data_IF_901887068161
#
_entry.id   IF_901887068161
#
_cell.length_a   1.000
_cell.length_b   1.000
_cell.length_c   1.000
_cell.angle_alpha   90.00
_cell.angle_beta   90.00
_cell.angle_gamma   90.00
#
_symmetry.space_group_name_H-M   'P 1'
#
loop_
_entity.id
_entity.type
_entity.pdbx_description
1 polymer ?
#
# COMPACT_ATOMS: atom_id res chain seq x y z
N UNK A 1 3.52 -0.45 -10.86
CA UNK A 1 2.61 -1.71 -11.97
C UNK A 1 3.51 -2.58 -12.51
N UNK A 2 3.30 -4.00 -12.80
CA UNK A 2 4.08 -4.80 -13.58
C UNK A 2 3.14 -5.42 -14.72
N UNK A 3 3.57 -4.80 -15.78
CA UNK A 3 3.19 -5.17 -17.02
C UNK A 3 3.37 -6.14 -17.70
N UNK A 4 2.75 -7.36 -18.13
CA UNK A 4 3.18 -8.89 -19.11
C UNK A 4 3.38 -7.76 -20.05
N UNK A 5 5.07 -8.16 -20.95
CA UNK A 5 5.84 -8.22 -21.92
C UNK A 5 6.09 -9.22 -22.78
N UNK A 6 5.27 -9.73 -23.16
CA UNK A 6 5.59 -11.64 -23.97
C UNK A 6 5.84 -12.29 -22.74
N UNK A 7 7.19 -12.72 -22.56
CA UNK A 7 7.94 -13.39 -21.02
C UNK A 7 8.52 -12.53 -20.01
N UNK A 8 8.09 -11.61 -19.98
CA UNK A 8 8.57 -10.66 -18.82
C UNK A 8 7.59 -9.51 -18.06
N UNK A 9 7.64 -9.93 -17.12
CA UNK A 9 6.90 -8.66 -16.42
C UNK A 9 7.92 -7.20 -16.45
N UNK A 10 7.08 -6.04 -16.63
CA UNK A 10 7.99 -4.72 -16.74
C UNK A 10 7.26 -3.90 -16.16
N UNK A 11 8.28 -2.77 -15.49
CA UNK A 11 7.66 -1.69 -14.66
C UNK A 11 8.28 -0.54 -15.80
N UNK A 12 7.62 0.51 -16.02
CA UNK A 12 8.02 1.59 -16.55
C UNK A 12 7.66 3.00 -15.90
N UNK A 13 8.58 3.92 -16.03
CA UNK A 13 8.52 5.33 -15.06
C UNK A 13 9.18 6.20 -16.37
N UNK A 14 8.08 7.55 -16.68
CA UNK A 14 8.40 8.74 -17.08
C UNK A 14 8.79 9.80 -15.73
N UNK A 15 9.74 10.19 -15.83
CA UNK A 15 10.58 11.59 -15.14
C UNK A 15 9.76 12.50 -15.01
N UNK A 16 9.46 12.90 -14.10
CA UNK A 16 9.06 14.88 -14.28
C UNK A 16 7.60 14.33 -14.13
N UNK A 17 6.95 13.19 -14.64
CA UNK A 17 5.10 13.15 -14.43
C UNK A 17 4.42 13.45 -13.32
N UNK A 18 3.50 14.09 -13.01
CA UNK A 18 3.31 14.55 -11.82
C UNK A 18 2.41 13.13 -11.39
N UNK A 19 2.89 12.64 -9.96
CA UNK A 19 2.09 11.45 -9.73
C UNK A 19 0.86 12.67 -8.83
N UNK A 20 -0.54 11.39 -8.98
CA UNK A 20 -1.62 11.69 -8.55
C UNK A 20 -1.45 11.21 -7.11
N UNK A 21 -0.66 10.70 -6.70
CA UNK A 21 -0.66 9.86 -5.48
C UNK A 21 -0.07 10.19 -4.81
N UNK A 22 -0.41 11.36 -3.24
CA UNK A 22 0.20 11.83 -2.41
C UNK A 22 0.75 10.05 -1.66
N UNK A 23 2.12 10.09 -1.54
CA UNK A 23 2.39 9.26 -0.36
C UNK A 23 2.74 10.10 0.52
N UNK A 24 2.35 10.11 1.87
CA UNK A 24 2.87 10.87 3.10
C UNK A 24 4.11 9.81 3.54
N UNK A 25 4.83 10.17 4.01
CA UNK A 25 5.64 9.84 4.99
C UNK A 25 5.46 9.65 6.14
N UNK A 26 5.73 9.06 7.60
CA UNK A 26 5.75 8.50 8.78
C UNK A 26 5.80 10.64 9.28
N UNK A 27 7.29 10.75 8.61
CA UNK A 27 7.77 11.76 9.49
C UNK A 27 6.70 13.14 8.84
N UNK A 28 6.37 13.04 7.48
CA UNK A 28 5.41 14.31 6.82
C UNK A 28 4.68 14.42 7.57
N UNK A 29 3.92 13.05 8.45
CA UNK A 29 2.89 12.96 9.19
C UNK A 29 2.71 13.28 10.18
N UNK A 30 3.85 13.03 10.83
CA UNK A 30 4.21 13.83 12.37
C UNK A 30 4.56 15.45 12.69
N UNK A 31 5.45 16.28 11.17
CA UNK A 31 5.59 17.14 11.73
C UNK A 31 4.04 18.35 11.38
N UNK A 32 3.55 18.63 12.56
CA UNK A 32 2.56 19.16 12.31
C UNK A 32 3.07 20.61 12.31
N UNK A 33 2.92 21.63 11.49
CA UNK A 33 2.46 23.14 11.77
C UNK A 33 3.38 24.22 11.98
N UNK A 34 4.88 24.04 11.36
CA UNK A 34 5.34 25.24 11.37
C UNK A 34 6.90 25.57 10.27
N UNK A 35 7.52 24.53 9.49
CA UNK A 35 8.15 24.63 7.98
C UNK A 35 7.83 23.68 7.48
N UNK A 36 6.94 24.01 6.48
CA UNK A 36 7.19 22.91 4.73
C UNK A 36 8.25 23.04 4.54
N UNK A 37 9.15 22.57 4.63
CA UNK A 37 10.19 21.39 3.97
C UNK A 37 9.51 21.67 2.31
N UNK A 38 10.18 21.90 1.45
CA UNK A 38 9.58 21.19 0.11
C UNK A 38 9.91 19.92 0.04
N UNK A 39 9.09 19.09 -0.49
CA UNK A 39 9.11 17.51 -0.86
C UNK A 39 10.33 16.71 -0.99
N UNK A 40 10.51 16.46 0.20
CA UNK A 40 11.99 15.21 -0.11
C UNK A 40 11.74 15.11 -1.39
N UNK A 41 13.24 15.23 -2.38
CA UNK A 41 12.93 14.39 -3.86
C UNK A 41 12.76 12.73 -2.99
N UNK A 42 11.48 12.31 -3.40
CA UNK A 42 11.77 10.80 -2.88
C UNK A 42 11.92 10.48 -4.02
N UNK A 43 12.64 9.22 -4.20
CA UNK A 43 13.37 8.13 -4.74
C UNK A 43 12.44 7.35 -5.63
N UNK A 44 12.12 7.88 -7.12
CA UNK A 44 10.90 7.21 -7.77
C UNK A 44 10.86 5.78 -7.60
N UNK A 45 9.46 5.52 -7.80
CA UNK A 45 9.04 4.06 -7.00
C UNK A 45 9.46 2.81 -7.96
N UNK A 46 10.00 3.35 -9.06
CA UNK A 46 11.08 2.37 -10.18
C UNK A 46 12.37 2.08 -9.49
N UNK A 47 13.06 2.88 -9.21
CA UNK A 47 14.39 3.29 -8.45
C UNK A 47 14.73 2.15 -6.82
N UNK A 48 13.14 2.25 -6.17
CA UNK A 48 12.96 1.50 -4.98
C UNK A 48 12.79 0.36 -5.10
N UNK A 49 11.95 0.12 -6.02
CA UNK A 49 11.83 -1.49 -7.03
C UNK A 49 13.15 -2.11 -7.35
N UNK A 50 13.78 -1.19 -7.73
CA UNK A 50 14.85 -1.61 -8.78
C UNK A 50 15.78 -2.04 -7.49
N UNK A 51 16.17 -1.54 -6.61
CA UNK A 51 17.32 -1.27 -5.16
C UNK A 51 16.51 -3.20 -4.22
N UNK A 52 15.50 -2.72 -4.55
CA UNK A 52 15.25 -3.67 -4.02
C UNK A 52 15.08 -5.05 -4.43
N UNK A 53 14.55 -5.50 -5.55
CA UNK A 53 15.03 -6.31 -5.87
C UNK A 53 16.30 -7.23 -7.15
N UNK A 54 16.86 -6.22 -7.14
CA UNK A 54 18.67 -5.79 -7.20
C UNK A 54 18.66 -6.04 -8.89
N UNK A 55 17.83 -5.34 -9.46
CA UNK A 55 17.36 -4.82 -10.85
C UNK A 55 17.92 -3.88 -11.28
N UNK A 56 18.59 -4.26 -12.50
CA UNK A 56 19.06 -2.86 -13.26
C UNK A 56 18.09 -1.98 -14.39
N UNK A 57 17.74 -1.24 -13.50
CA UNK A 57 17.22 -0.25 -14.67
C UNK A 57 18.00 0.77 -16.12
N UNK A 58 17.19 0.39 -16.81
CA UNK A 58 17.91 0.50 -18.62
C UNK A 58 16.76 1.95 -19.37
N UNK A 59 17.37 2.57 -19.85
CA UNK A 59 16.09 3.93 -20.20
C UNK A 59 16.45 3.47 -22.26
N UNK A 60 15.29 2.77 -22.47
CA UNK A 60 15.69 2.37 -24.47
C UNK A 60 15.07 3.37 -25.11
N UNK A 61 15.96 3.60 -25.58
CA UNK A 61 16.32 4.84 -26.83
C UNK A 61 16.55 6.12 -26.41
N UNK A 62 15.84 7.12 -27.23
CA UNK A 62 16.28 9.08 -27.20
C UNK A 62 15.21 9.40 -25.73
N UNK A 63 14.50 8.77 -25.68
CA UNK A 63 13.27 9.47 -24.31
C UNK A 63 13.23 8.99 -22.86
N UNK A 64 13.29 10.18 -22.20
CA UNK A 64 13.64 9.72 -21.24
C UNK A 64 12.77 9.20 -20.17
N UNK A 65 12.46 7.63 -20.50
CA UNK A 65 11.94 6.48 -20.11
C UNK A 65 12.66 5.42 -19.15
N UNK A 66 12.53 5.69 -18.17
CA UNK A 66 13.33 4.42 -17.41
C UNK A 66 12.10 3.33 -17.16
N UNK A 67 13.28 1.71 -17.16
CA UNK A 67 12.51 0.53 -17.92
C UNK A 67 13.33 -0.36 -16.70
N UNK A 68 12.44 -1.45 -15.74
CA UNK A 68 13.06 -2.43 -15.61
C UNK A 68 11.81 -3.55 -15.64
N UNK A 69 12.73 -5.08 -15.55
CA UNK A 69 11.70 -5.90 -16.13
C UNK A 69 12.39 -7.34 -15.12
N UNK A 70 11.32 -8.34 -15.38
CA UNK A 70 12.03 -9.35 -14.51
C UNK A 70 11.41 -10.90 -15.49
N UNK A 71 11.97 -12.52 -15.54
CA UNK A 71 10.91 -13.21 -16.22
C UNK A 71 9.39 -13.47 -15.55
N UNK A 72 8.70 -13.55 -16.25
CA UNK A 72 6.77 -14.17 -15.76
C UNK A 72 7.36 -15.14 -14.66
N UNK A 73 8.28 -16.22 -14.66
CA UNK A 73 8.42 -16.98 -14.04
C UNK A 73 8.84 -17.02 -12.67
N UNK A 74 9.58 -15.52 -12.82
CA UNK A 74 9.90 -15.32 -10.96
C UNK A 74 9.11 -14.45 -9.86
N UNK A 75 7.92 -13.99 -10.65
CA UNK A 75 6.97 -12.95 -10.27
C UNK A 75 6.26 -13.43 -8.86
N UNK A 76 6.11 -14.60 -8.43
CA UNK A 76 5.93 -15.34 -7.13
C UNK A 76 7.25 -14.77 -5.72
N UNK A 77 8.14 -14.93 -6.87
CA UNK A 77 9.71 -14.43 -5.79
C UNK A 77 9.68 -12.99 -4.95
N UNK A 78 9.00 -12.34 -6.45
CA UNK A 78 9.42 -11.17 -6.15
C UNK A 78 8.34 -10.35 -6.22
N UNK A 79 6.41 -10.95 -5.78
CA UNK A 79 6.27 -10.39 -4.94
C UNK A 79 5.93 -10.61 -3.84
N UNK A 80 6.41 -11.67 -2.99
CA UNK A 80 7.01 -11.81 -1.58
C UNK A 80 7.68 -10.67 -0.95
N UNK A 81 8.68 -10.65 -1.88
CA UNK A 81 9.95 -9.33 -1.67
C UNK A 81 9.11 -8.31 -1.30
N UNK A 82 8.21 -7.38 -2.02
CA UNK A 82 7.93 -6.19 -2.68
C UNK A 82 6.74 -6.27 -1.47
N UNK A 83 5.67 -7.29 -1.17
CA UNK A 83 5.16 -7.26 -0.12
C UNK A 83 5.40 -7.02 1.35
N UNK A 84 6.29 -8.00 1.58
CA UNK A 84 7.14 -7.73 2.85
C UNK A 84 7.72 -6.42 3.08
N UNK A 85 8.00 -5.62 1.94
CA UNK A 85 8.53 -4.23 2.05
C UNK A 85 7.18 -3.52 2.29
N UNK A 86 6.07 -3.59 1.80
CA UNK A 86 4.87 -2.71 2.08
C UNK A 86 4.24 -2.33 1.31
N UNK A 87 4.64 -2.93 -0.30
CA UNK A 87 4.23 -2.23 -0.81
C UNK A 87 3.50 -2.84 -2.33
N UNK A 88 1.75 -1.85 -2.73
CA UNK A 88 0.95 -2.30 -3.30
C UNK A 88 1.42 -3.23 -4.45
N UNK A 89 0.99 -3.82 -5.50
CA UNK A 89 1.30 -4.67 -6.51
C UNK A 89 0.10 -4.75 -7.27
N UNK A 90 0.32 -4.54 -8.36
CA UNK A 90 -0.68 -4.52 -9.56
C UNK A 90 -0.06 -5.00 -10.52
N UNK A 91 -0.47 -6.53 -11.17
CA UNK A 91 -0.14 -7.36 -11.83
C UNK A 91 -1.26 -6.73 -13.60
N UNK A 92 -0.58 -6.95 -14.53
CA UNK A 92 -1.71 -6.63 -15.63
C UNK A 92 -0.75 -7.57 -16.52
N UNK A 93 -1.88 -8.54 -16.92
CA UNK A 93 -1.64 -9.63 -17.73
C UNK A 93 -1.73 -9.60 -19.26
N UNK A 94 -1.24 -9.95 -20.43
CA UNK A 94 -1.43 -10.20 -21.71
C UNK A 94 -2.63 -10.97 -22.28
N UNK A 95 -3.87 -10.84 -22.55
CA UNK A 95 -5.16 -11.12 -22.51
C UNK A 95 -5.09 -11.92 -24.56
N UNK A 96 -4.76 -13.21 -24.40
CA UNK A 96 -5.05 -13.49 -25.51
C UNK A 96 -6.29 -13.15 -26.80
N UNK A 97 -5.93 -12.50 -27.21
CA UNK A 97 -7.08 -12.02 -28.24
C UNK A 97 -7.13 -12.39 -29.75
N UNK A 98 -6.59 -13.10 -30.10
CA UNK A 98 -6.10 -13.44 -31.51
C UNK A 98 -5.73 -12.75 -32.74
N UNK A 99 -5.76 -11.28 -32.63
CA UNK A 99 -5.78 -10.01 -32.72
C UNK A 99 -4.57 -9.48 -33.57
N UNK A 100 -3.98 -9.45 -34.99
CA UNK A 100 -3.11 -8.34 -35.11
C UNK A 100 -2.87 -7.17 -34.32
N UNK A 101 -1.88 -7.17 -34.08
CA UNK A 101 -1.42 -5.71 -33.61
C UNK A 101 -1.08 -5.71 -32.15
N UNK A 102 -0.77 -4.43 -31.07
CA UNK A 102 -1.19 -4.50 -29.84
C UNK A 102 -1.60 -5.73 -28.87
N UNK A 103 -1.40 -6.62 -28.13
CA UNK A 103 -1.93 -7.29 -27.21
C UNK A 103 -2.95 -6.78 -26.38
N UNK A 104 -3.86 -7.15 -26.33
CA UNK A 104 -5.02 -6.81 -25.18
C UNK A 104 -4.54 -7.05 -23.83
N UNK A 105 -4.33 -5.79 -22.76
CA UNK A 105 -3.82 -6.11 -21.53
C UNK A 105 -4.97 -5.25 -20.49
N UNK A 106 -5.02 -6.65 -19.28
CA UNK A 106 -5.97 -6.38 -18.03
C UNK A 106 -5.23 -6.55 -16.90
N UNK A 107 -6.02 -5.44 -15.71
CA UNK A 107 -5.20 -6.09 -14.52
C UNK A 107 -5.87 -7.34 -14.11
N UNK A 108 -5.12 -8.28 -14.10
CA UNK A 108 -5.30 -9.73 -13.86
C UNK A 108 -5.30 -9.86 -11.70
N UNK A 109 -4.67 -8.93 -11.37
CA UNK A 109 -4.38 -9.23 -9.85
C UNK A 109 -4.07 -7.83 -9.47
N UNK A 110 -4.85 -7.27 -7.85
CA UNK A 110 -4.10 -6.32 -7.50
C UNK A 110 -3.56 -7.12 -5.79
N UNK A 111 -2.35 -7.37 -5.45
CA UNK A 111 -1.72 -7.58 -4.44
C UNK A 111 -1.63 -6.82 -3.76
N UNK A 112 -1.92 -6.51 -1.90
CA UNK A 112 -2.05 -5.85 -0.68
C UNK A 112 -0.86 -6.41 -0.06
N UNK A 113 0.19 -5.70 0.86
CA UNK A 113 0.74 -6.25 1.91
C UNK A 113 0.03 -7.44 2.75
N UNK A 114 -1.43 -7.51 3.26
CA UNK A 114 -2.01 -8.69 3.90
C UNK A 114 -2.72 -9.76 2.97
N UNK A 115 -2.04 -9.22 1.63
CA UNK A 115 -2.20 -10.94 0.67
C UNK A 115 -1.32 -11.35 0.50
N UNK A 116 -0.07 -11.29 1.04
CA UNK A 116 0.77 -12.96 1.13
C UNK A 116 0.24 -13.88 1.40
N UNK A 117 0.17 -14.84 0.66
CA UNK A 117 0.04 -16.21 0.64
C UNK A 117 1.00 -16.93 1.38
N UNK A 118 2.18 -16.73 1.13
CA UNK A 118 3.53 -17.94 1.79
C UNK A 118 3.71 -17.60 2.83
N UNK A 119 3.59 -16.40 3.44
CA UNK A 119 4.07 -16.49 5.24
C UNK A 119 2.36 -17.12 6.11
N UNK A 120 2.62 -18.25 5.77
CA UNK A 120 1.40 -18.57 6.03
C UNK A 120 1.22 -19.44 8.09
N UNK A 121 2.46 -18.72 8.43
CA UNK A 121 2.69 -19.25 10.12
C UNK A 121 1.63 -18.52 10.77
N UNK A 122 1.00 -17.40 10.56
CA UNK A 122 0.02 -16.42 11.47
C UNK A 122 -0.96 -16.12 10.20
N UNK A 123 -2.36 -15.70 10.73
CA UNK A 123 -3.10 -14.87 10.01
C UNK A 123 -3.20 -13.41 10.10
N UNK A 124 -2.49 -12.97 8.77
CA UNK A 124 -2.76 -11.57 8.63
C UNK A 124 -3.92 -10.63 8.52
N UNK A 125 -4.56 -9.49 8.93
CA UNK A 125 -5.62 -8.77 9.03
C UNK A 125 -5.38 -7.63 8.30
N UNK A 126 -6.08 -7.34 7.61
CA UNK A 126 -6.49 -5.81 7.83
C UNK A 126 -7.78 -5.12 8.33
N UNK A 127 -7.37 -4.35 8.68
CA UNK A 127 -8.15 -3.36 9.88
C UNK A 127 -8.81 -2.37 9.15
N UNK A 128 -10.13 -2.62 8.94
CA UNK A 128 -11.34 -1.13 8.63
C UNK A 128 -11.55 -0.22 9.75
N UNK A 129 -11.09 0.38 9.42
CA UNK A 129 -11.67 1.96 10.92
C UNK A 129 -12.86 2.98 9.80
N UNK A 130 -13.92 2.77 10.63
CA UNK A 130 -15.38 3.70 10.33
C UNK A 130 -15.54 5.29 11.40
N UNK A 131 -15.02 6.50 10.44
CA UNK A 131 -15.60 7.49 11.06
C UNK A 131 -16.68 8.18 10.95
N UNK A 132 -17.40 8.65 11.42
CA UNK A 132 -18.57 9.72 11.22
C UNK A 132 -18.54 10.82 11.78
N UNK A 133 -18.96 12.24 11.29
CA UNK A 133 -18.86 13.37 11.88
C UNK A 133 -17.61 13.11 12.89
N UNK A 134 -16.60 13.00 13.16
CA UNK A 134 -15.50 12.58 14.05
C UNK A 134 -15.61 11.87 15.08
N UNK A 135 -16.80 11.04 15.28
CA UNK A 135 -17.04 9.37 15.61
C UNK A 135 -16.25 8.25 15.37
N UNK A 136 -15.40 7.67 16.13
CA UNK A 136 -15.11 6.60 15.76
C UNK A 136 -16.67 5.15 16.11
N UNK A 137 -17.19 4.89 14.80
CA UNK A 137 -18.60 4.35 14.63
C UNK A 137 -17.91 2.62 14.76
N UNK A 138 -17.05 2.03 14.19
CA UNK A 138 -17.08 0.93 14.20
C UNK A 138 -15.45 0.17 13.50
N UNK A 139 -14.59 -0.69 14.04
CA UNK A 139 -13.75 -1.37 13.34
C UNK A 139 -13.94 -2.60 12.51
N UNK A 140 -13.73 -3.00 11.84
CA UNK A 140 -13.52 -4.33 11.04
C UNK A 140 -12.01 -5.13 10.76
N UNK A 141 -11.89 -6.24 11.22
CA UNK A 141 -10.82 -6.97 11.09
C UNK A 141 -11.09 -7.65 10.18
N UNK A 142 -10.44 -8.01 8.93
CA UNK A 142 -10.31 -9.46 7.66
C UNK A 142 -9.25 -10.48 7.17
N UNK A 143 -9.39 -11.32 7.53
CA UNK A 143 -8.32 -12.09 6.70
C UNK A 143 -8.32 -12.39 5.04
N UNK A 144 -7.90 -11.95 4.35
CA UNK A 144 -7.86 -12.59 2.92
C UNK A 144 -7.54 -14.02 3.00
N UNK A 145 -6.68 -14.47 3.71
CA UNK A 145 -6.56 -15.79 3.56
C UNK A 145 -7.49 -17.19 3.99
N UNK A 146 -8.33 -16.49 4.97
CA UNK A 146 -9.07 -17.37 5.27
C UNK A 146 -11.02 -17.23 5.07
N UNK A 147 -11.13 -15.83 4.76
CA UNK A 147 -11.94 -15.13 4.99
C UNK A 147 -12.75 -15.06 5.91
N UNK A 148 -12.05 -15.16 7.10
CA UNK A 148 -12.26 -14.31 8.90
C UNK A 148 -12.49 -13.28 8.93
N UNK A 149 -13.51 -12.92 9.56
CA UNK A 149 -13.63 -11.61 9.71
C UNK A 149 -14.70 -11.41 10.75
N UNK A 150 -14.20 -9.95 11.40
CA UNK A 150 -14.80 -9.67 13.06
C UNK A 150 -15.00 -8.44 12.82
N UNK A 151 -16.29 -8.17 13.29
CA UNK A 151 -17.06 -6.48 13.31
C UNK A 151 -17.32 -6.44 14.40
N UNK A 152 -16.65 -4.91 15.13
CA UNK A 152 -16.85 -4.44 16.56
C UNK A 152 -17.74 -3.31 16.07
N UNK A 153 -19.11 -2.80 16.38
CA UNK A 153 -19.30 -1.50 16.50
C UNK A 153 -18.43 -0.91 18.10
N UNK A 154 -18.05 0.18 17.93
CA UNK A 154 -17.19 0.95 18.97
C UNK A 154 -17.61 1.92 19.57
N UNK A 155 -18.08 1.98 20.65
CA UNK A 155 -18.33 3.34 21.38
C UNK A 155 -16.72 4.02 21.72
N UNK A 156 -16.80 5.44 21.80
CA UNK A 156 -15.27 6.28 22.31
C UNK A 156 -14.78 5.79 23.51
N UNK A 157 -15.70 5.38 24.27
CA UNK A 157 -15.87 4.73 25.83
C UNK A 157 -15.00 3.21 26.11
N UNK A 158 -14.89 2.94 24.82
CA UNK A 158 -14.05 1.54 24.96
C UNK A 158 -12.86 1.52 24.43
N UNK A 159 -12.83 2.47 23.62
CA UNK A 159 -11.27 2.83 22.99
C UNK A 159 -9.95 1.56 23.26
N UNK A 160 -9.96 1.75 24.93
CA UNK A 160 -8.89 1.40 25.47
C UNK A 160 -8.96 -0.31 25.27
N UNK A 161 -10.30 -1.24 25.66
CA UNK A 161 -10.67 -2.54 25.13
C UNK A 161 -10.35 -2.81 23.74
N UNK A 162 -10.70 -1.92 22.61
CA UNK A 162 -10.32 -2.09 21.54
C UNK A 162 -8.67 -2.19 21.22
N UNK A 163 -8.51 -1.27 21.77
CA UNK A 163 -6.81 -1.13 21.68
C UNK A 163 -6.23 -2.87 21.91
N UNK A 164 -6.22 -3.21 23.04
CA UNK A 164 -5.95 -4.15 23.93
C UNK A 164 -6.27 -5.42 22.75
N UNK A 165 -7.47 -5.71 22.43
CA UNK A 165 -7.86 -6.49 21.43
C UNK A 165 -7.26 -6.19 20.03
N UNK A 166 -6.76 -5.79 19.81
CA UNK A 166 -6.09 -4.83 18.27
C UNK A 166 -4.60 -5.66 18.25
N UNK A 167 -3.92 -5.77 19.57
CA UNK A 167 -2.65 -6.16 19.66
C UNK A 167 -2.45 -7.37 19.62
N UNK A 168 -3.65 -8.42 19.74
CA UNK A 168 -3.69 -9.77 19.54
C UNK A 168 -3.75 -10.03 18.11
N UNK A 169 -3.97 -9.19 17.22
CA UNK A 169 -3.99 -9.84 15.77
C UNK A 169 -2.33 -8.97 14.83
N UNK A 170 -2.19 -9.54 14.03
CA UNK A 170 -1.38 -9.68 13.04
C UNK A 170 -2.24 -8.07 11.75
N UNK A 171 -1.80 -7.05 12.38
CA UNK A 171 -2.34 -6.09 11.23
C UNK A 171 -1.30 -5.87 10.36
N UNK A 172 -1.84 -6.33 9.27
CA UNK A 172 -0.69 -5.90 8.05
C UNK A 172 -0.67 -4.49 7.13
N UNK A 173 -2.26 -3.98 7.24
CA UNK A 173 -2.71 -3.12 6.03
C UNK A 173 -4.08 -2.35 7.11
N UNK A 174 -3.74 -0.77 7.15
CA UNK A 174 -5.44 -0.43 7.54
C UNK A 174 -5.66 0.44 6.51
N UNK A 175 -7.15 0.14 6.55
CA UNK A 175 -8.32 0.87 5.69
C UNK A 175 -8.81 2.12 6.76
N UNK A 176 -9.20 3.58 6.22
CA UNK A 176 -9.83 3.85 7.02
C UNK A 176 -10.59 4.60 5.98
N UNK A 177 -12.10 4.58 6.16
CA UNK A 177 -13.08 5.48 5.81
C UNK A 177 -13.66 6.19 6.63
N UNK A 178 -13.87 7.92 6.15
CA UNK A 178 -14.15 8.95 6.75
C UNK A 178 -15.07 9.87 6.45
N UNK A 179 -16.12 10.02 6.89
CA UNK A 179 -16.88 10.64 6.02
C UNK A 179 -17.26 12.06 6.85
N UNK A 180 -16.95 13.14 6.44
CA UNK A 180 -16.37 14.30 7.22
C UNK A 180 -16.54 15.36 6.58
N UNK A 181 -17.39 16.67 7.39
CA UNK A 181 -17.52 17.55 6.52
C UNK A 181 -16.51 18.69 7.11
N UNK A 182 -15.02 18.41 7.58
CA UNK A 182 -14.29 18.50 8.50
C UNK A 182 -12.40 18.68 7.26
N UNK A 183 -11.96 19.48 7.21
CA UNK A 183 -10.94 19.67 6.48
C UNK A 183 -9.63 17.93 6.61
N UNK A 184 -9.30 17.90 5.43
CA UNK A 184 -8.17 16.57 5.59
C UNK A 184 -7.50 16.32 6.64
N UNK A 185 -6.42 17.39 6.39
CA UNK A 185 -5.27 17.53 7.44
C UNK A 185 -5.54 16.94 9.38
N UNK A 186 -6.63 17.75 9.90
CA UNK A 186 -7.10 17.32 11.03
C UNK A 186 -7.37 16.24 11.16
N UNK A 187 -8.48 15.60 9.85
CA UNK A 187 -8.71 14.10 10.34
C UNK A 187 -7.25 13.34 10.18
N UNK A 188 -6.83 13.15 9.49
CA UNK A 188 -5.37 12.63 9.64
C UNK A 188 -4.41 12.93 10.61
N UNK A 189 -4.73 14.19 11.31
CA UNK A 189 -3.28 13.92 12.76
C UNK A 189 -4.54 13.04 13.97
N UNK A 190 -5.72 13.19 14.03
CA UNK A 190 -6.95 12.36 14.50
C UNK A 190 -6.32 10.75 14.82
N UNK A 191 -6.70 10.57 13.18
CA UNK A 191 -5.81 9.22 12.73
C UNK A 191 -4.62 8.40 13.87
N UNK A 192 -4.18 9.23 13.36
CA UNK A 192 -2.57 9.01 13.54
C UNK A 192 -2.52 8.93 14.76
N UNK A 193 -2.97 10.13 15.90
CA UNK A 193 -3.11 9.68 17.46
C UNK A 193 -3.23 8.80 17.85
N UNK A 194 -4.90 8.61 16.76
CA UNK A 194 -5.28 7.14 17.67
C UNK A 194 -5.02 6.00 17.71
N UNK A 195 -4.06 5.36 16.14
CA UNK A 195 -3.09 4.15 16.08
C UNK A 195 -2.00 4.49 16.18
N UNK A 196 -1.06 5.42 16.90
CA UNK A 196 -0.33 5.32 18.22
C UNK A 196 -0.21 5.06 18.97
N UNK A 197 -1.47 5.82 19.77
CA UNK A 197 -2.38 5.22 21.20
C UNK A 197 -2.80 3.83 20.87
N UNK A 198 -3.07 3.63 19.92
CA UNK A 198 -3.47 1.57 19.79
C UNK A 198 -2.10 1.20 19.75
N UNK A 199 -0.84 1.45 19.80
CA UNK A 199 0.47 0.60 19.59
C UNK A 199 0.63 -0.09 18.08
N UNK A 200 -0.19 0.55 17.05
CA UNK A 200 -0.73 -0.31 15.87
C UNK A 200 0.89 0.39 14.87
N UNK A 201 0.85 2.53 15.22
CA UNK A 201 1.94 2.75 14.28
C UNK A 201 3.22 3.14 15.66
N UNK A 202 4.26 3.03 15.31
CA UNK A 202 5.40 3.74 15.84
C UNK A 202 5.44 5.28 16.43
N UNK A 203 5.42 5.49 17.60
CA UNK A 203 5.64 7.09 18.08
C UNK A 203 6.68 8.09 17.31
N UNK A 204 7.47 7.23 17.12
CA UNK A 204 8.99 7.69 16.20
C UNK A 204 8.77 7.42 14.98
N UNK A 205 9.24 7.84 14.30
CA UNK A 205 9.87 8.00 12.68
C UNK A 205 10.86 7.48 12.58
N UNK A 206 10.77 5.84 11.57
CA UNK A 206 11.34 4.92 10.88
C UNK A 206 12.34 5.84 9.84
#
# INVERSE_FOLDING_TARGET
QLIQIGKFYELWHEPDTPSRQQVYSQAELLIESSMRSGPLEATPPIEQVASLLDMRITSPGKRSLLQMGFPIYSLTNHLSTLLDKGWTVIVIDELVTGRSGPKQRAVSQVYSPCCNLEDCSELSYVLSIYFSQDDLLGITLFSAMNGHSIMFPVSWADRDKVARLLISYRIREIVIWANLEVGPEILINKIYNLLIGWNLFPSEPN
#
